data_IF_472825621358
#
_entry.id   IF_472825621358
#
_cell.length_a   1.000
_cell.length_b   1.000
_cell.length_c   1.000
_cell.angle_alpha   90.00
_cell.angle_beta   90.00
_cell.angle_gamma   90.00
#
_symmetry.space_group_name_H-M   'P 1'
#
loop_
_entity.id
_entity.type
_entity.pdbx_description
1 polymer ?
#
# COMPACT_ATOMS: atom_id res chain seq x y z
N UNK A 1 4.94 -7.51 19.34
CA UNK A 1 6.32 -7.52 18.78
C UNK A 1 7.85 -7.07 19.94
N UNK A 2 7.93 -6.99 20.48
CA UNK A 2 9.15 -7.02 21.82
C UNK A 2 9.89 -8.53 21.61
N UNK A 3 8.55 -9.56 21.77
CA UNK A 3 9.75 -10.99 22.30
C UNK A 3 10.36 -11.12 21.20
N UNK A 4 9.97 -10.31 19.69
CA UNK A 4 11.02 -10.82 18.25
C UNK A 4 12.73 -10.47 18.84
N UNK A 5 13.08 -9.12 19.99
CA UNK A 5 14.33 -8.89 20.17
C UNK A 5 14.74 -9.43 21.10
N UNK A 6 13.84 -11.05 21.70
CA UNK A 6 14.47 -11.59 22.60
C UNK A 6 14.95 -13.08 22.13
N UNK A 7 14.63 -13.28 20.60
CA UNK A 7 14.69 -14.29 19.62
C UNK A 7 15.50 -13.85 18.52
N UNK A 8 15.46 -12.72 18.02
CA UNK A 8 16.41 -12.50 17.02
C UNK A 8 17.15 -11.16 16.99
N UNK A 9 18.06 -10.87 16.66
CA UNK A 9 18.91 -9.94 16.36
C UNK A 9 18.09 -8.58 15.64
N UNK A 10 17.46 -8.27 16.58
CA UNK A 10 16.99 -7.09 15.52
C UNK A 10 16.10 -6.07 16.60
N UNK A 11 16.11 -4.88 16.54
CA UNK A 11 15.14 -3.73 17.05
C UNK A 11 14.63 -3.22 16.93
N UNK A 12 12.94 -3.23 17.70
CA UNK A 12 12.05 -2.62 17.57
C UNK A 12 12.03 -1.29 17.59
N UNK A 13 11.69 -0.08 16.55
CA UNK A 13 11.76 1.70 16.69
C UNK A 13 10.59 1.58 16.40
N UNK A 14 9.95 2.84 17.36
CA UNK A 14 8.81 3.40 16.49
C UNK A 14 9.18 4.57 15.70
N UNK A 15 9.07 4.44 14.66
CA UNK A 15 9.55 5.70 13.96
C UNK A 15 8.70 7.17 13.91
N UNK A 16 7.39 7.13 14.64
CA UNK A 16 7.37 8.68 14.80
C UNK A 16 7.94 9.34 16.16
N UNK A 17 8.93 8.68 15.92
CA UNK A 17 9.38 9.40 17.59
C UNK A 17 10.87 9.76 16.88
N UNK A 18 10.95 9.22 15.60
CA UNK A 18 12.18 9.95 14.59
C UNK A 18 11.88 10.86 13.79
N UNK A 19 12.89 11.86 13.80
CA UNK A 19 13.35 13.38 12.96
C UNK A 19 12.59 13.12 11.60
N UNK A 20 11.58 13.87 10.96
CA UNK A 20 10.80 14.20 9.99
C UNK A 20 11.02 15.48 9.09
N UNK A 21 11.14 15.36 7.72
CA UNK A 21 10.94 16.55 7.12
C UNK A 21 9.27 16.62 6.19
N UNK A 22 9.12 18.25 6.05
CA UNK A 22 7.72 18.46 5.03
C UNK A 22 8.05 18.24 3.89
N UNK A 23 7.08 17.44 3.39
CA UNK A 23 6.63 17.37 1.63
C UNK A 23 5.19 17.64 1.66
N UNK A 24 4.51 17.97 0.78
CA UNK A 24 3.28 18.34 0.05
C UNK A 24 3.04 17.83 -0.51
N UNK A 25 1.31 17.30 -0.19
CA UNK A 25 0.63 16.62 -0.69
C UNK A 25 -0.59 17.67 -1.35
N UNK A 26 -1.88 17.23 -1.77
CA UNK A 26 -2.81 17.96 -2.00
C UNK A 26 -3.90 17.81 -0.91
N UNK A 27 -4.55 18.38 -0.61
CA UNK A 27 -5.39 18.45 0.49
C UNK A 27 -6.57 18.75 -0.97
N UNK A 28 -8.50 17.77 0.42
CA UNK A 28 -9.22 18.19 -0.20
C UNK A 28 -9.98 19.39 -1.16
N UNK A 29 -9.20 20.32 -0.64
CA UNK A 29 -9.54 21.88 -1.51
C UNK A 29 -8.61 22.00 -2.87
N UNK A 30 -8.12 20.70 -3.36
CA UNK A 30 -7.17 20.94 -3.81
C UNK A 30 -5.84 22.62 -3.98
N UNK A 31 -5.30 22.21 -2.84
CA UNK A 31 -4.53 23.09 -1.98
C UNK A 31 -3.06 22.57 -1.71
N UNK A 32 -1.48 23.23 -1.51
CA UNK A 32 -1.11 22.05 -1.56
C UNK A 32 -1.17 21.62 0.11
N UNK A 33 -0.87 20.87 0.78
CA UNK A 33 -1.07 20.48 2.42
C UNK A 33 0.21 19.79 3.07
N UNK A 34 0.89 21.09 3.87
CA UNK A 34 2.34 20.36 4.22
C UNK A 34 2.27 18.95 4.77
N UNK A 35 2.90 18.24 4.57
CA UNK A 35 2.54 16.37 6.05
C UNK A 35 3.90 16.64 6.69
N UNK A 36 4.08 15.57 8.01
CA UNK A 36 5.71 15.92 7.86
C UNK A 36 5.88 13.82 7.61
N UNK A 37 7.09 14.15 6.78
CA UNK A 37 7.30 12.81 6.32
C UNK A 37 8.53 12.26 6.95
N UNK A 38 8.77 10.76 7.53
CA UNK A 38 9.42 10.53 8.52
C UNK A 38 10.77 10.03 7.76
N UNK A 39 11.83 10.60 8.36
CA UNK A 39 13.27 10.80 7.54
C UNK A 39 13.69 9.35 7.22
N UNK A 40 13.28 8.46 8.14
CA UNK A 40 14.06 6.99 7.17
C UNK A 40 13.09 6.54 6.43
N UNK A 41 12.47 7.10 5.68
CA UNK A 41 11.54 6.94 4.78
C UNK A 41 12.33 7.85 3.41
N UNK A 42 12.75 8.87 3.85
CA UNK A 42 13.68 9.54 3.06
C UNK A 42 14.84 9.51 2.64
N UNK A 43 15.84 8.82 3.69
CA UNK A 43 16.81 8.79 3.52
C UNK A 43 18.12 7.17 3.13
N UNK A 44 18.64 7.49 1.91
CA UNK A 44 18.89 6.44 1.06
C UNK A 44 19.65 5.28 1.65
N UNK A 45 20.17 5.79 2.61
CA UNK A 45 21.34 4.70 3.78
C UNK A 45 20.19 3.50 4.23
N UNK A 46 18.86 3.59 4.33
CA UNK A 46 18.30 2.38 4.61
C UNK A 46 17.52 1.73 3.78
N UNK A 47 17.64 0.65 3.55
CA UNK A 47 17.05 -0.55 2.65
C UNK A 47 15.47 -0.77 3.18
N UNK A 48 14.40 -0.30 2.54
CA UNK A 48 13.10 -0.06 3.30
C UNK A 48 12.44 -1.77 2.63
N UNK A 49 12.21 -2.53 3.72
CA UNK A 49 11.42 -3.61 3.11
C UNK A 49 10.04 -3.70 3.39
N UNK A 50 8.60 -3.59 2.70
CA UNK A 50 7.85 -4.01 3.07
C UNK A 50 6.95 -4.93 3.21
N UNK A 51 6.52 -5.19 4.51
CA UNK A 51 6.15 -6.27 5.24
C UNK A 51 4.39 -5.88 5.40
N UNK A 52 3.73 -6.44 4.16
CA UNK A 52 2.20 -5.90 4.08
C UNK A 52 1.14 -7.34 3.84
N UNK A 53 -0.11 -7.53 4.70
CA UNK A 53 -0.93 -8.07 4.92
C UNK A 53 -1.76 -7.72 3.56
N UNK A 54 -2.04 -8.97 2.45
CA UNK A 54 -3.45 -8.83 1.54
C UNK A 54 -4.89 -8.12 1.98
N UNK A 55 -5.06 -7.20 1.91
CA UNK A 55 -6.46 -6.66 2.31
C UNK A 55 -7.18 -5.37 1.05
N UNK A 56 -8.41 -6.00 1.64
CA UNK A 56 -8.89 -4.74 0.83
C UNK A 56 -8.97 -3.48 1.64
N UNK A 57 -8.98 -2.35 0.85
CA UNK A 57 -9.71 -0.91 1.15
C UNK A 57 -11.07 0.22 1.18
N UNK A 58 -11.19 0.68 2.14
CA UNK A 58 -12.53 1.45 1.69
C UNK A 58 -12.11 2.60 1.41
N UNK A 59 -10.71 3.12 0.34
CA UNK A 59 -10.64 4.48 -0.15
C UNK A 59 -9.55 4.32 -1.57
N UNK A 60 -8.76 3.59 -1.27
CA UNK A 60 -7.76 3.11 -2.42
C UNK A 60 -7.87 1.79 -2.87
N UNK A 61 -8.92 0.78 -2.89
CA UNK A 61 -9.40 -0.55 -2.99
C UNK A 61 -8.79 -1.62 -2.55
N UNK A 62 -7.50 -1.53 -2.95
CA UNK A 62 -6.28 -2.58 -1.70
C UNK A 62 -5.51 -1.95 -0.64
N UNK A 63 -4.87 -2.38 -0.26
CA UNK A 63 -3.53 -2.63 1.13
C UNK A 63 -2.83 -3.13 0.92
N UNK A 64 -1.87 -2.93 0.10
CA UNK A 64 -0.40 -4.06 -0.17
C UNK A 64 0.75 -3.36 0.26
N UNK A 65 2.00 -3.65 -0.55
CA UNK A 65 2.90 -3.11 -0.28
C UNK A 65 3.15 -2.24 -0.25
N UNK A 66 2.85 -1.28 -1.56
CA UNK A 66 3.15 0.04 -1.61
C UNK A 66 1.84 1.22 -0.73
N UNK A 67 1.26 0.80 -0.53
CA UNK A 67 0.17 1.31 0.03
C UNK A 67 0.68 1.22 1.78
N UNK A 68 1.47 -0.02 2.09
CA UNK A 68 1.93 0.14 3.60
C UNK A 68 3.05 0.87 3.67
N UNK A 69 3.73 1.00 2.88
CA UNK A 69 4.74 1.91 3.04
C UNK A 69 4.29 3.29 2.96
N UNK A 70 3.66 3.92 2.13
CA UNK A 70 3.22 5.06 1.69
C UNK A 70 2.58 5.77 2.92
N UNK A 71 1.81 4.67 3.20
CA UNK A 71 0.92 5.14 4.94
C UNK A 71 1.37 5.15 6.35
N UNK A 72 2.85 4.65 5.96
CA UNK A 72 3.78 4.46 6.94
C UNK A 72 4.12 5.55 7.13
N UNK A 73 5.31 5.91 6.38
CA UNK A 73 6.04 7.33 6.07
C UNK A 73 5.35 8.72 6.90
N UNK A 74 3.86 9.01 6.45
CA UNK A 74 3.39 10.30 7.27
C UNK A 74 3.51 9.88 8.74
N UNK A 75 3.81 11.23 9.46
CA UNK A 75 3.58 11.03 11.33
C UNK A 75 2.42 10.66 11.61
N UNK A 76 2.41 9.82 12.67
CA UNK A 76 1.27 9.88 13.49
C UNK A 76 1.32 9.93 15.28
N UNK A 77 0.80 11.13 15.12
CA UNK A 77 0.98 11.56 16.77
C UNK A 77 -0.77 11.56 17.22
N UNK A 78 -1.05 11.47 18.66
CA UNK A 78 -2.08 11.61 19.11
C UNK A 78 -2.89 12.79 18.53
N UNK A 79 -2.21 14.35 19.03
CA UNK A 79 -2.51 15.47 18.42
C UNK A 79 -2.53 15.63 17.25
N UNK A 80 -1.89 15.22 16.22
CA UNK A 80 -1.77 15.55 14.82
C UNK A 80 -1.40 14.14 14.16
N UNK A 81 -2.09 13.87 12.79
CA UNK A 81 -2.22 12.59 12.54
C UNK A 81 -2.22 13.00 10.54
N UNK A 82 -1.37 13.36 10.25
CA UNK A 82 -0.28 13.51 8.89
C UNK A 82 -0.72 12.30 8.15
N UNK A 83 -0.68 10.98 8.35
CA UNK A 83 -1.26 9.98 7.59
C UNK A 83 -3.19 10.27 7.65
N UNK A 84 -3.47 10.42 8.52
CA UNK A 84 -5.07 11.12 8.30
C UNK A 84 -5.62 12.16 7.04
N UNK A 85 -4.85 12.85 6.98
CA UNK A 85 -4.75 14.11 5.88
C UNK A 85 -4.61 13.55 4.14
N UNK A 86 -3.65 12.30 4.44
CA UNK A 86 -3.67 12.29 2.90
C UNK A 86 -5.37 11.24 2.73
N UNK A 87 -5.62 10.61 3.70
CA UNK A 87 -7.13 9.68 3.55
C UNK A 87 -8.20 10.50 3.78
N UNK A 88 -8.23 12.07 3.86
CA UNK A 88 -9.36 13.07 4.42
C UNK A 88 -10.11 13.49 2.87
N UNK A 89 -10.23 12.45 1.87
CA UNK A 89 -11.10 12.85 1.03
C UNK A 89 -12.77 12.09 1.24
N UNK A 90 -13.75 12.88 0.82
CA UNK A 90 -15.35 12.36 0.46
C UNK A 90 -14.88 10.82 -0.41
N UNK A 91 -16.23 10.24 -0.60
CA UNK A 91 -15.93 9.08 -1.84
C UNK A 91 -15.86 9.84 -3.33
N UNK A 92 -16.45 10.78 -3.23
CA UNK A 92 -16.34 11.53 -4.69
C UNK A 92 -15.14 12.04 -4.92
N UNK A 93 -13.75 11.66 -3.53
CA UNK A 93 -12.36 12.59 -4.31
C UNK A 93 -11.49 11.47 -3.93
N UNK A 94 -11.72 10.33 -3.78
CA UNK A 94 -10.99 9.46 -4.08
C UNK A 94 -9.51 9.15 -4.54
N UNK A 95 -9.51 9.90 -5.27
CA UNK A 95 -8.72 10.44 -7.05
C UNK A 95 -7.27 10.90 -6.02
N UNK A 96 -7.35 12.06 -4.94
CA UNK A 96 -6.46 13.15 -4.32
C UNK A 96 -5.92 11.80 -3.89
N UNK A 97 -6.38 10.84 -2.76
CA UNK A 97 -5.55 10.00 -2.26
C UNK A 97 -4.88 8.90 -3.40
N UNK A 98 -5.37 8.34 -4.03
CA UNK A 98 -4.63 7.89 -5.21
C UNK A 98 -3.69 8.67 -5.55
N UNK A 99 -4.05 10.04 -6.11
CA UNK A 99 -2.94 11.11 -6.55
C UNK A 99 -1.38 11.56 -5.56
N UNK A 100 -1.87 11.24 -4.19
CA UNK A 100 -0.98 11.64 -2.94
C UNK A 100 -0.01 10.56 -2.67
N UNK A 101 -0.95 9.35 -2.99
CA UNK A 101 -0.04 7.68 -2.96
C UNK A 101 1.12 8.15 -4.24
N UNK A 102 0.47 8.28 -5.49
CA UNK A 102 1.63 8.02 -6.79
C UNK A 102 2.36 9.30 -6.03
N UNK A 103 2.17 10.45 -5.82
CA UNK A 103 3.49 11.98 -5.89
C UNK A 103 3.96 11.51 -4.59
N UNK A 104 3.93 11.01 -3.57
CA UNK A 104 4.68 10.40 -2.64
C UNK A 104 5.82 9.47 -2.50
N UNK A 105 5.14 8.63 -3.45
CA UNK A 105 5.91 7.36 -3.99
C UNK A 105 7.30 7.80 -4.66
N UNK A 106 7.44 8.86 -5.25
CA UNK A 106 8.42 9.29 -6.13
C UNK A 106 9.71 9.99 -4.97
N UNK A 107 9.87 10.14 -4.23
CA UNK A 107 10.59 9.89 -2.61
C UNK A 107 10.67 8.77 -1.64
N UNK A 108 9.47 8.27 -1.43
CA UNK A 108 9.00 7.17 -0.51
C UNK A 108 8.69 5.89 -1.41
N UNK A 109 9.60 5.18 -1.54
CA UNK A 109 9.64 3.45 -2.53
C UNK A 109 10.38 2.31 -1.24
N UNK A 110 9.59 1.57 -1.41
CA UNK A 110 10.46 0.45 -1.08
C UNK A 110 11.05 -0.32 -1.93
N UNK A 111 12.17 -1.20 -1.15
CA UNK A 111 13.00 -1.73 -2.27
C UNK A 111 12.51 -3.13 -2.61
N UNK A 112 12.30 -3.45 -1.50
CA UNK A 112 11.60 -4.86 -1.60
C UNK A 112 9.93 -5.45 -1.06
N UNK A 113 9.39 -5.77 -1.27
CA UNK A 113 7.50 -5.71 -1.53
C UNK A 113 7.69 -7.47 -0.77
N UNK A 114 7.13 -7.35 0.47
CA UNK A 114 6.81 -9.04 1.38
C UNK A 114 5.35 -8.65 1.47
N UNK A 115 3.97 -9.93 0.94
CA UNK A 115 2.84 -9.55 0.95
C UNK A 115 2.68 -10.73 1.70
N UNK A 116 2.45 -11.01 2.70
CA UNK A 116 1.23 -12.04 3.46
C UNK A 116 -0.29 -12.29 3.14
N UNK A 117 -0.46 -12.88 2.09
CA UNK A 117 -1.93 -13.62 1.71
C UNK A 117 -2.34 -14.53 2.28
N UNK A 118 -1.21 -15.40 3.30
CA UNK A 118 -2.14 -16.45 3.86
C UNK A 118 -3.22 -16.52 4.55
N UNK A 119 -3.35 -15.26 5.19
CA UNK A 119 -4.97 -15.29 5.49
C UNK A 119 -4.86 -13.80 5.41
N UNK A 120 -5.65 -12.81 4.69
CA UNK A 120 -6.21 -12.03 3.75
C UNK A 120 -7.38 -10.89 4.75
N UNK A 121 -7.39 -10.21 4.21
CA UNK A 121 -9.00 -8.98 4.97
C UNK A 121 -9.94 -9.20 3.14
N UNK A 122 -10.78 -9.21 3.65
CA UNK A 122 -11.97 -9.14 2.42
C UNK A 122 -12.81 -7.71 2.90
N UNK A 123 -13.85 -7.64 1.71
CA UNK A 123 -15.07 -7.05 2.61
C UNK A 123 -14.67 -5.45 3.14
N UNK A 124 -15.13 -5.28 3.78
CA UNK A 124 -15.06 -4.00 4.86
C UNK A 124 -13.53 -3.94 5.37
N UNK A 125 -12.60 -3.36 4.54
CA UNK A 125 -11.40 -3.66 4.69
C UNK A 125 -11.01 -1.85 5.20
N UNK A 126 -10.07 -1.66 5.71
CA UNK A 126 -8.70 -1.98 6.17
C UNK A 126 -9.31 -3.25 7.41
N UNK A 127 -10.07 -2.22 8.16
CA UNK A 127 -10.22 -2.82 10.02
C UNK A 127 -11.40 -3.68 9.92
N UNK A 128 -12.64 -3.40 9.28
CA UNK A 128 -13.67 -3.96 9.42
C UNK A 128 -14.54 -5.60 8.41
N UNK A 129 -13.02 -5.83 7.86
CA UNK A 129 -13.09 -7.08 6.64
C UNK A 129 -13.23 -8.21 7.40
N UNK A 130 -13.58 -9.24 6.78
CA UNK A 130 -13.88 -10.59 7.13
C UNK A 130 -12.58 -11.57 6.95
N UNK A 131 -12.02 -12.63 7.41
CA UNK A 131 -10.99 -13.17 7.33
C UNK A 131 -11.30 -13.70 6.04
N UNK A 132 -10.03 -14.40 5.21
CA UNK A 132 -10.48 -15.00 3.62
C UNK A 132 -8.89 -15.87 3.65
N UNK A 133 -8.98 -16.91 3.98
CA UNK A 133 -8.07 -17.85 3.53
C UNK A 133 -7.07 -18.02 2.13
N UNK A 134 -5.98 -17.74 1.77
CA UNK A 134 -5.67 -17.59 0.33
C UNK A 134 -4.36 -18.16 0.30
N UNK A 135 -3.54 -18.38 1.25
CA UNK A 135 -2.56 -19.72 1.19
C UNK A 135 -1.80 -18.94 0.37
N UNK A 136 -1.49 -17.72 -0.02
CA UNK A 136 -0.31 -17.05 -0.62
C UNK A 136 0.37 -16.02 0.20
N UNK A 137 1.84 -16.42 -0.86
CA UNK A 137 2.47 -14.81 -0.42
C UNK A 137 3.24 -14.50 -1.43
N UNK A 138 3.84 -13.43 -1.75
CA UNK A 138 4.53 -12.76 -2.45
C UNK A 138 5.63 -12.35 -2.47
N UNK A 139 7.17 -12.34 -3.30
CA UNK A 139 8.04 -11.35 -2.75
C UNK A 139 8.87 -10.77 -4.27
N UNK A 140 8.57 -9.17 -4.15
CA UNK A 140 9.49 -8.96 -5.74
C UNK A 140 10.85 -7.84 -5.47
N UNK A 141 11.91 -8.02 -6.07
CA UNK A 141 12.36 -6.22 -6.32
C UNK A 141 11.96 -4.88 -6.54
N UNK A 142 10.54 -5.63 -7.53
CA UNK A 142 10.06 -4.53 -7.92
C UNK A 142 8.12 -4.38 -7.43
N UNK A 143 8.18 -3.61 -6.47
CA UNK A 143 7.47 -3.38 -5.13
C UNK A 143 6.21 -3.35 -6.14
N UNK A 144 5.61 -2.59 -7.85
CA UNK A 144 4.78 -2.29 -7.92
C UNK A 144 4.27 -3.74 -8.90
N UNK A 145 5.21 -4.42 -9.47
CA UNK A 145 5.01 -5.85 -9.70
C UNK A 145 4.45 -6.83 -8.97
N UNK A 146 4.96 -6.48 -7.38
CA UNK A 146 4.22 -7.29 -6.73
C UNK A 146 2.94 -6.91 -6.09
N UNK A 147 2.23 -5.33 -6.26
CA UNK A 147 1.20 -5.23 -5.52
C UNK A 147 -0.01 -5.42 -6.64
N UNK A 148 0.91 -5.15 -8.42
CA UNK A 148 -0.07 -5.91 -9.56
C UNK A 148 -0.85 -7.24 -9.52
N UNK A 149 0.44 -8.09 -8.86
CA UNK A 149 0.25 -9.52 -8.92
C UNK A 149 -0.95 -9.67 -7.98
N UNK A 150 -0.22 -9.42 -6.81
CA UNK A 150 -1.48 -9.24 -5.71
C UNK A 150 -2.66 -9.18 -5.91
N UNK A 151 -2.79 -7.90 -6.56
CA UNK A 151 -4.02 -7.55 -6.95
C UNK A 151 -5.11 -8.50 -7.89
N UNK A 152 -4.65 -9.11 -8.83
CA UNK A 152 -4.64 -9.69 -10.14
C UNK A 152 -5.37 -11.35 -8.48
N UNK A 153 -4.35 -11.27 -7.79
CA UNK A 153 -4.71 -13.02 -6.97
C UNK A 153 -5.82 -12.77 -6.30
N UNK A 154 -6.35 -11.20 -5.90
CA UNK A 154 -7.11 -11.03 -4.93
C UNK A 154 -8.54 -10.77 -6.03
N UNK A 155 -8.48 -11.21 -7.71
CA UNK A 155 -9.63 -11.53 -8.57
C UNK A 155 -9.76 -9.60 -9.05
N UNK A 156 -8.72 -8.50 -9.12
CA UNK A 156 -9.37 -7.45 -8.98
C UNK A 156 -8.49 -6.90 -10.64
N UNK A 157 -9.19 -6.02 -10.93
CA UNK A 157 -7.93 -5.65 -12.10
C UNK A 157 -6.96 -3.99 -11.65
N UNK A 158 -5.79 -4.57 -11.69
CA UNK A 158 -4.73 -3.59 -11.02
C UNK A 158 -5.14 -2.24 -12.03
N UNK A 159 -5.03 -1.92 -13.60
CA UNK A 159 -5.77 -0.69 -14.05
C UNK A 159 -6.80 -0.27 -13.76
N UNK A 160 -7.57 -0.65 -13.08
CA UNK A 160 -8.73 0.51 -12.08
C UNK A 160 -8.15 0.54 -10.96
N UNK A 161 -7.22 0.51 -10.66
CA UNK A 161 -6.91 0.91 -8.86
C UNK A 161 -5.63 2.42 -9.72
N UNK A 162 -6.04 3.80 -9.54
CA UNK A 162 -5.41 4.64 -9.80
C UNK A 162 -4.10 5.16 -9.28
N UNK A 163 -3.60 4.78 -8.51
CA UNK A 163 -2.11 4.58 -7.86
C UNK A 163 -1.16 4.02 -8.45
N UNK A 164 -2.26 2.80 -8.78
CA UNK A 164 -1.22 1.37 -9.42
C UNK A 164 -0.91 1.99 -10.57
N UNK A 165 -1.85 2.55 -11.57
CA UNK A 165 -2.25 2.61 -12.89
C UNK A 165 -1.46 3.42 -13.48
N UNK A 166 -1.24 4.93 -12.84
CA UNK A 166 -0.51 6.05 -12.66
C UNK A 166 1.30 6.00 -12.16
N UNK A 167 1.19 4.68 -11.91
CA UNK A 167 2.63 4.25 -11.57
C UNK A 167 3.45 3.61 -12.75
N UNK A 168 2.28 2.88 -12.85
CA UNK A 168 3.06 1.91 -14.01
C UNK A 168 3.32 3.01 -15.07
N UNK A 169 2.24 3.56 -15.68
CA UNK A 169 2.07 4.74 -16.56
C UNK A 169 3.33 5.74 -16.27
N UNK A 170 3.88 6.06 -15.19
CA UNK A 170 5.11 6.57 -14.74
C UNK A 170 6.42 5.95 -14.93
N UNK A 171 6.28 4.40 -15.09
CA UNK A 171 7.46 3.78 -15.47
C UNK A 171 8.50 3.49 -13.89
N UNK A 172 7.40 3.57 -12.49
CA UNK A 172 8.11 3.68 -11.66
C UNK A 172 8.26 1.84 -11.33
N UNK A 173 7.88 0.90 -11.98
CA UNK A 173 8.07 -0.91 -12.21
C UNK A 173 6.99 -1.19 -12.90
N UNK A 174 7.39 -2.68 -13.01
CA UNK A 174 6.79 -3.20 -14.20
C UNK A 174 5.31 -2.98 -14.14
N UNK A 175 4.41 -2.52 -14.99
CA UNK A 175 2.83 -2.18 -14.60
C UNK A 175 2.36 -3.46 -15.36
N UNK A 176 2.47 -3.78 -16.74
CA UNK A 176 2.21 -4.59 -17.58
C UNK A 176 2.60 -5.98 -17.10
N UNK A 177 1.62 -6.64 -16.35
CA UNK A 177 1.43 -8.12 -16.18
C UNK A 177 1.81 -8.93 -16.79
N UNK A 178 1.43 -9.10 -18.14
CA UNK A 178 2.08 -9.87 -18.93
C UNK A 178 3.43 -10.16 -19.61
N UNK A 179 4.38 -9.27 -18.54
CA UNK A 179 5.65 -8.90 -18.87
C UNK A 179 6.45 -9.05 -17.38
N UNK A 180 5.66 -9.50 -16.35
CA UNK A 180 6.31 -10.11 -15.23
C UNK A 180 6.45 -11.51 -14.65
N UNK A 181 7.73 -11.70 -15.35
CA UNK A 181 8.47 -13.05 -14.67
C UNK A 181 7.60 -13.60 -13.09
N UNK A 182 6.86 -14.50 -13.00
CA UNK A 182 6.95 -14.90 -12.25
C UNK A 182 6.97 -16.60 -11.77
N UNK A 183 7.60 -16.64 -10.80
CA UNK A 183 8.71 -17.98 -10.19
C UNK A 183 7.78 -18.92 -9.00
N UNK A 184 7.75 -19.23 -9.09
CA UNK A 184 6.81 -20.36 -8.00
C UNK A 184 5.48 -21.43 -8.91
N UNK A 185 4.80 -20.88 -7.84
CA UNK A 185 2.54 -21.12 -8.14
C UNK A 185 2.63 -20.32 -9.10
N UNK A 186 1.74 -20.79 -10.74
CA UNK A 186 1.55 -19.98 -11.36
C UNK A 186 -0.18 -19.79 -11.02
N UNK A 187 0.02 -18.12 -11.45
CA UNK A 187 -1.47 -17.35 -10.82
C UNK A 187 -2.38 -17.87 -10.95
N UNK A 188 -3.13 -18.34 -12.19
CA UNK A 188 -4.40 -19.22 -11.92
C UNK A 188 -4.44 -20.32 -10.78
N UNK A 189 -3.52 -20.88 -9.80
CA UNK A 189 -3.27 -21.56 -8.66
C UNK A 189 -3.71 -20.96 -7.60
N UNK A 190 -3.36 -19.58 -7.44
CA UNK A 190 -3.10 -18.83 -6.48
C UNK A 190 -4.31 -17.65 -6.47
N UNK A 191 -5.32 -17.95 -7.74
CA UNK A 191 -6.58 -17.07 -7.99
C UNK A 191 -7.52 -17.19 -6.89
N UNK A 192 -7.33 -16.18 -5.72
CA UNK A 192 -8.79 -15.88 -4.81
C UNK A 192 -9.75 -14.64 -4.99
N UNK A 193 -10.63 -15.57 -4.92
CA UNK A 193 -11.99 -13.68 -5.36
C UNK A 193 -12.44 -13.13 -3.87
N UNK A 194 -11.26 -12.10 -3.65
CA UNK A 194 -11.62 -11.37 -2.45
C UNK A 194 -12.87 -10.84 -2.75
N UNK A 195 -13.97 -10.45 -2.05
CA UNK A 195 -15.09 -9.46 -2.01
C UNK A 195 -14.42 -8.02 -1.62
N UNK A 196 -14.92 -6.86 -3.12
CA UNK A 196 -14.50 -5.93 -2.46
C UNK A 196 -15.03 -4.98 -1.68
N UNK A 197 -14.86 -4.12 -0.82
CA UNK A 197 -15.11 -3.33 -0.01
C UNK A 197 -16.32 -2.80 -0.64
N UNK A 198 -17.47 -2.44 0.58
CA UNK A 198 -19.02 -2.18 -0.49
C UNK A 198 -19.52 -0.96 -1.36
N UNK A 199 -18.38 0.62 -0.74
CA UNK A 199 -18.06 1.36 -1.70
C UNK A 199 -17.36 1.85 -2.65
N UNK A 200 -16.33 0.36 -2.47
CA UNK A 200 -15.45 0.17 -3.67
C UNK A 200 -16.46 -0.27 -5.24
N UNK A 201 -17.03 -1.32 -4.57
CA UNK A 201 -18.13 -2.43 -5.46
C UNK A 201 -19.22 -0.95 -6.11
N UNK A 202 -20.04 -0.35 -5.27
CA UNK A 202 -20.62 0.49 -5.69
C UNK A 202 -19.79 2.07 -6.85
N UNK A 203 -18.82 2.45 -6.32
CA UNK A 203 -18.04 2.99 -7.24
C UNK A 203 -17.66 2.54 -8.50
N UNK A 204 -17.16 1.31 -8.36
CA UNK A 204 -16.74 0.80 -10.00
C UNK A 204 -17.73 0.25 -10.57
N UNK A 205 -18.65 0.19 -10.03
CA UNK A 205 -19.95 -0.79 -10.75
C UNK A 205 -19.45 -2.59 -10.55
N UNK A 206 -19.03 -2.94 -9.70
CA UNK A 206 -18.45 -4.39 -9.66
C UNK A 206 -19.79 -5.37 -9.22
#
# INVERSE_FOLDING_TARGET
YFKLEKVYDVKIVDLNLEPWQYRYVISKDNRPLPIRIINTFLDPKFYIISLARMKTHNYVFVTLSLKNVLLAAPVREAKQNDKALMHTAPPAMNDICHYNMFHLAQEVYPELAVIDGFEGMEGNGPAWGTPIESKVALASLDPLAADITATRVMGFDPKRINYLAAMAEAGMGQGDYDKIQLLGTPLDQCLCKYKPNEKMAELYKL
#
